data_IF_740226930442
#
_entry.id   IF_740226930442
#
_cell.length_a   1.000
_cell.length_b   1.000
_cell.length_c   1.000
_cell.angle_alpha   90.00
_cell.angle_beta   90.00
_cell.angle_gamma   90.00
#
_symmetry.space_group_name_H-M   'P 1'
#
loop_
_entity.id
_entity.type
_entity.pdbx_description
1 polymer ?
#
# COMPACT_ATOMS: atom_id res chain seq x y z
N UNK A 1 51.41 11.24 -79.04
CA UNK A 1 50.93 10.67 -78.28
C UNK A 1 50.86 10.21 -77.06
N UNK A 2 51.32 11.01 -75.78
CA UNK A 2 51.29 10.94 -74.30
C UNK A 2 50.50 9.98 -73.57
N UNK A 3 50.00 8.93 -73.06
CA UNK A 3 49.31 8.83 -72.61
C UNK A 3 49.45 9.12 -70.67
N UNK A 4 48.83 9.79 -69.99
CA UNK A 4 49.15 9.60 -68.51
C UNK A 4 48.89 9.05 -68.00
N UNK A 5 49.03 8.69 -66.73
CA UNK A 5 48.62 7.46 -66.01
C UNK A 5 48.24 8.29 -64.86
N UNK A 6 47.25 8.25 -64.55
CA UNK A 6 46.40 8.70 -63.25
C UNK A 6 47.07 7.91 -62.16
N UNK A 7 47.36 8.04 -60.98
CA UNK A 7 47.32 6.61 -59.43
C UNK A 7 46.63 7.44 -59.10
N UNK A 8 45.48 6.85 -58.47
CA UNK A 8 44.62 6.94 -57.26
C UNK A 8 45.04 6.38 -55.72
N UNK A 9 45.67 7.03 -55.37
CA UNK A 9 46.17 6.99 -53.93
C UNK A 9 44.22 6.85 -52.96
N UNK A 10 43.97 5.13 -52.66
CA UNK A 10 43.13 5.04 -51.99
C UNK A 10 43.26 5.58 -50.37
N UNK A 11 42.86 5.86 -49.30
CA UNK A 11 43.24 6.48 -48.16
C UNK A 11 42.15 5.37 -47.55
N UNK A 12 42.49 4.33 -46.78
CA UNK A 12 41.49 3.31 -46.04
C UNK A 12 41.24 3.82 -45.07
N UNK A 13 40.42 4.40 -44.20
CA UNK A 13 39.93 5.16 -42.76
C UNK A 13 39.35 3.66 -41.80
N UNK A 14 40.39 2.99 -41.23
CA UNK A 14 39.94 1.96 -40.61
C UNK A 14 39.07 2.47 -39.05
N UNK A 15 37.95 2.33 -39.31
CA UNK A 15 36.93 3.36 -38.09
C UNK A 15 37.35 2.04 -36.98
N UNK A 16 37.81 2.22 -35.67
CA UNK A 16 38.19 1.28 -34.67
C UNK A 16 36.70 1.75 -33.85
N UNK A 17 35.91 0.63 -34.50
CA UNK A 17 34.85 0.80 -33.20
C UNK A 17 35.13 0.64 -31.84
N UNK A 18 35.39 1.44 -30.52
CA UNK A 18 35.60 1.58 -29.64
C UNK A 18 34.37 0.61 -29.08
N UNK A 19 34.10 -0.60 -28.72
CA UNK A 19 33.12 -0.81 -27.72
C UNK A 19 33.61 -0.39 -26.07
N UNK A 20 32.89 1.23 -25.92
CA UNK A 20 32.12 1.14 -24.64
C UNK A 20 31.77 0.28 -23.98
N UNK A 21 31.99 -0.16 -22.57
CA UNK A 21 30.89 -1.57 -22.24
C UNK A 21 29.80 -0.16 -21.65
N UNK A 22 28.60 -0.10 -21.79
CA UNK A 22 27.74 0.70 -21.79
C UNK A 22 27.51 0.57 -20.06
N UNK A 23 28.26 1.20 -19.09
CA UNK A 23 27.90 0.90 -17.54
C UNK A 23 26.18 0.95 -17.38
N UNK A 24 25.67 -0.36 -16.91
CA UNK A 24 24.34 -0.74 -16.99
C UNK A 24 24.46 0.85 -15.63
N UNK A 25 23.20 1.58 -16.02
CA UNK A 25 23.12 2.93 -15.58
C UNK A 25 22.51 2.30 -13.51
N UNK A 26 22.57 2.84 -13.25
CA UNK A 26 21.96 2.68 -11.37
C UNK A 26 20.68 2.39 -12.08
N UNK A 27 19.80 0.96 -11.18
CA UNK A 27 18.40 0.81 -11.67
C UNK A 27 17.81 2.19 -10.31
N UNK A 28 16.66 2.71 -10.85
CA UNK A 28 15.76 3.99 -10.37
C UNK A 28 15.28 3.48 -8.75
N UNK A 29 15.37 4.10 -7.97
CA UNK A 29 14.86 3.51 -6.42
C UNK A 29 14.01 3.15 -6.36
N UNK A 30 12.84 3.00 -7.04
CA UNK A 30 11.54 2.07 -7.05
C UNK A 30 12.09 1.02 -7.61
N UNK A 31 13.01 0.44 -8.29
CA UNK A 31 13.53 -0.51 -8.72
C UNK A 31 14.32 -1.39 -7.92
N UNK A 32 14.77 -0.33 -7.31
CA UNK A 32 15.91 -1.35 -6.30
C UNK A 32 15.06 -1.31 -4.86
N UNK A 33 13.94 -0.50 -4.29
CA UNK A 33 12.91 -1.26 -3.47
C UNK A 33 12.34 -2.65 -4.05
N UNK A 34 12.37 -2.68 -4.82
CA UNK A 34 11.27 -3.76 -5.49
C UNK A 34 12.10 -4.76 -5.86
N UNK A 35 13.75 -4.72 -6.39
CA UNK A 35 14.54 -5.97 -6.29
C UNK A 35 15.20 -6.31 -5.03
N UNK A 36 14.59 -5.14 -3.94
CA UNK A 36 15.15 -5.66 -2.31
C UNK A 36 13.90 -6.17 -1.32
N UNK A 37 12.70 -6.29 -1.98
CA UNK A 37 11.53 -6.76 -1.65
C UNK A 37 11.50 -8.28 -2.37
N UNK A 38 12.43 -8.76 -3.53
CA UNK A 38 12.27 -9.95 -4.23
C UNK A 38 13.74 -10.74 -3.29
N UNK A 39 14.57 -10.06 -3.29
CA UNK A 39 15.92 -10.68 -2.52
C UNK A 39 15.18 -11.05 -0.91
N UNK A 40 14.44 -10.50 -0.33
CA UNK A 40 13.95 -10.63 1.17
C UNK A 40 12.80 -11.58 0.90
N UNK A 41 12.30 -12.16 0.19
CA UNK A 41 11.72 -12.73 -0.43
C UNK A 41 12.21 -14.38 -0.32
N UNK A 42 13.15 -14.45 -0.90
CA UNK A 42 13.81 -15.26 -1.07
C UNK A 42 14.67 -15.89 0.21
N UNK A 43 14.71 -15.26 1.62
CA UNK A 43 15.50 -15.52 2.54
C UNK A 43 14.25 -15.57 3.63
N UNK A 44 12.68 -15.42 3.09
CA UNK A 44 11.80 -15.00 4.33
C UNK A 44 11.01 -13.81 4.32
N UNK A 45 10.13 -14.00 5.12
CA UNK A 45 9.11 -12.62 5.38
C UNK A 45 9.77 -11.59 6.22
N UNK A 46 9.12 -10.08 6.03
CA UNK A 46 9.10 -9.08 7.04
C UNK A 46 7.94 -8.83 7.88
N UNK A 47 8.39 -9.17 9.41
CA UNK A 47 6.93 -8.10 10.11
C UNK A 47 6.93 -6.85 10.18
N UNK A 48 5.45 -6.52 9.67
CA UNK A 48 5.40 -4.98 9.48
C UNK A 48 4.40 -4.50 10.69
N UNK A 49 4.61 -3.83 10.86
CA UNK A 49 3.19 -3.36 11.65
C UNK A 49 2.85 -1.24 11.34
N UNK A 50 1.73 -1.54 11.75
CA UNK A 50 0.74 0.00 11.23
C UNK A 50 0.98 0.66 12.45
N UNK A 51 1.43 2.36 12.30
CA UNK A 51 1.35 3.23 13.79
C UNK A 51 2.28 2.85 14.51
N UNK A 52 3.46 1.45 14.26
CA UNK A 52 3.86 0.50 15.42
C UNK A 52 5.09 2.27 16.27
N UNK A 53 5.40 3.41 15.55
CA UNK A 53 5.86 4.46 16.88
C UNK A 53 5.11 5.09 17.63
N UNK A 54 3.55 5.02 17.28
CA UNK A 54 3.32 6.39 17.77
C UNK A 54 2.35 5.95 19.16
N UNK A 55 1.57 4.85 19.45
CA UNK A 55 0.77 4.48 20.28
C UNK A 55 0.82 2.54 20.33
N UNK A 56 0.64 2.28 21.58
CA UNK A 56 0.72 0.63 21.57
C UNK A 56 -0.40 0.52 22.61
N UNK A 57 -0.61 -0.79 23.03
CA UNK A 57 -1.63 -1.27 24.24
C UNK A 57 -2.01 -0.57 25.35
N UNK A 58 -0.73 -0.26 25.85
CA UNK A 58 -0.58 0.57 27.01
C UNK A 58 0.16 2.01 27.10
N UNK A 59 0.63 2.37 25.92
CA UNK A 59 1.24 3.62 25.66
C UNK A 59 0.30 4.41 24.38
N UNK A 60 1.05 5.82 24.83
CA UNK A 60 0.75 6.62 23.91
C UNK A 60 1.80 7.94 23.89
N UNK A 61 2.02 8.12 22.50
CA UNK A 61 2.96 9.49 22.15
C UNK A 61 4.63 9.56 23.02
N UNK A 62 5.04 8.42 23.67
CA UNK A 62 6.55 8.05 23.77
C UNK A 62 7.33 8.62 22.76
N UNK A 63 8.11 9.05 22.57
CA UNK A 63 9.54 9.17 22.02
C UNK A 63 10.28 8.19 21.64
N UNK A 64 10.47 7.52 20.36
CA UNK A 64 11.78 6.49 20.13
C UNK A 64 10.92 4.89 20.91
N UNK A 65 9.57 4.91 21.06
CA UNK A 65 9.37 3.93 21.52
C UNK A 65 8.24 3.24 20.01
N UNK A 66 8.20 1.62 20.44
CA UNK A 66 7.33 0.58 19.40
C UNK A 66 7.38 -0.61 20.26
N UNK A 67 6.04 -0.69 19.92
CA UNK A 67 5.32 -2.39 20.07
C UNK A 67 6.81 -3.55 20.19
N UNK A 68 6.66 -3.67 18.99
CA UNK A 68 7.69 -4.79 18.28
C UNK A 68 9.09 -4.58 19.09
N UNK A 69 9.89 -3.04 19.12
CA UNK A 69 11.07 -2.89 19.91
C UNK A 69 11.46 -3.65 21.14
N UNK A 70 9.94 -3.40 21.57
CA UNK A 70 10.07 -3.28 23.28
C UNK A 70 9.69 -5.09 23.49
N UNK A 71 9.00 -5.35 22.40
CA UNK A 71 9.06 -7.15 22.40
C UNK A 71 10.04 -7.92 22.02
N UNK A 72 10.56 -7.57 21.07
CA UNK A 72 11.54 -8.68 20.20
C UNK A 72 13.07 -7.89 20.48
N UNK A 73 13.03 -6.93 20.28
CA UNK A 73 14.91 -5.76 20.62
C UNK A 73 15.20 -5.49 19.15
N UNK A 74 14.03 -5.38 18.01
CA UNK A 74 13.98 -5.00 16.90
C UNK A 74 12.93 -4.17 16.84
N UNK A 75 13.47 -2.97 15.01
CA UNK A 75 12.08 -2.68 14.91
C UNK A 75 11.23 -3.53 13.53
N UNK A 76 10.02 -3.37 13.50
CA UNK A 76 9.34 -4.41 12.20
C UNK A 76 10.60 -3.65 10.91
N UNK A 77 10.42 -4.93 10.45
CA UNK A 77 11.08 -4.61 8.52
C UNK A 77 10.25 -3.72 7.75
N UNK A 78 9.01 -3.48 8.15
CA UNK A 78 8.21 -2.71 6.96
C UNK A 78 6.95 -2.32 8.44
N UNK A 79 7.04 -0.14 8.03
CA UNK A 79 6.51 0.33 8.99
C UNK A 79 5.30 0.91 7.90
N UNK A 80 4.01 0.25 8.60
CA UNK A 80 2.62 1.21 8.14
C UNK A 80 2.39 2.98 8.49
N UNK A 81 1.99 3.29 7.49
CA UNK A 81 1.42 5.11 8.17
C UNK A 81 0.20 4.80 7.20
N UNK A 82 -0.78 5.86 7.45
CA UNK A 82 -2.21 6.41 6.85
C UNK A 82 -2.04 7.82 6.69
N UNK A 83 -2.42 8.61 5.41
CA UNK A 83 -2.83 9.79 5.26
C UNK A 83 -3.93 10.14 5.12
N UNK A 84 -4.99 9.43 5.63
CA UNK A 84 -6.31 9.68 5.90
C UNK A 84 -6.74 11.38 6.44
N UNK A 85 -7.07 12.21 6.00
CA UNK A 85 -7.51 13.39 6.51
C UNK A 85 -6.17 14.69 5.78
N UNK A 86 -5.53 14.22 5.62
CA UNK A 86 -4.28 14.92 4.52
C UNK A 86 -4.93 15.60 3.42
N UNK A 87 -5.51 14.86 2.78
CA UNK A 87 -6.51 15.75 1.61
C UNK A 87 -6.99 16.55 1.89
N UNK A 88 -7.90 16.78 3.15
CA UNK A 88 -8.68 18.15 3.46
C UNK A 88 -7.99 19.00 4.12
N UNK A 89 -6.72 18.53 4.80
CA UNK A 89 -5.84 19.68 5.65
C UNK A 89 -5.93 19.63 7.14
N UNK A 90 -6.13 18.36 7.89
CA UNK A 90 -6.16 18.53 9.09
C UNK A 90 -5.00 18.15 9.01
N UNK A 91 -4.34 18.40 10.45
CA UNK A 91 -3.25 18.60 10.87
C UNK A 91 -2.90 17.22 11.45
N UNK A 92 -3.81 16.08 11.30
CA UNK A 92 -3.64 15.07 12.48
C UNK A 92 -4.34 13.76 11.19
N UNK A 93 -3.85 12.60 11.03
CA UNK A 93 -5.04 11.65 10.23
C UNK A 93 -5.83 10.75 11.23
N UNK A 94 -6.39 10.00 10.53
CA UNK A 94 -8.03 9.52 11.08
C UNK A 94 -7.86 8.62 12.57
N UNK A 95 -6.17 8.36 12.40
CA UNK A 95 -6.30 7.97 14.04
C UNK A 95 -5.66 8.85 15.18
N UNK A 96 -5.69 10.02 14.75
CA UNK A 96 -4.95 11.01 15.40
C UNK A 96 -3.33 11.32 15.42
N UNK A 97 -2.90 10.93 14.62
CA UNK A 97 -1.61 10.87 14.32
C UNK A 97 -0.83 11.92 14.03
N UNK A 98 -0.02 13.50 14.22
CA UNK A 98 0.25 14.19 13.51
C UNK A 98 1.24 14.14 12.41
N UNK A 99 0.45 14.63 10.94
CA UNK A 99 1.07 14.75 9.99
C UNK A 99 2.94 14.67 10.04
N UNK A 100 3.14 15.62 10.92
CA UNK A 100 4.75 16.12 11.45
C UNK A 100 5.42 14.79 11.40
N UNK A 101 4.78 14.12 12.36
CA UNK A 101 5.61 12.69 13.15
C UNK A 101 5.18 11.89 11.94
N UNK A 102 4.51 11.33 11.45
CA UNK A 102 4.24 10.59 10.50
C UNK A 102 5.54 10.72 9.64
N UNK A 103 5.61 12.48 9.27
CA UNK A 103 6.77 12.55 8.10
C UNK A 103 7.69 12.23 9.17
N UNK A 104 8.51 12.08 10.35
CA UNK A 104 9.50 11.80 10.97
C UNK A 104 10.06 10.38 11.03
N UNK A 105 8.68 9.68 11.62
CA UNK A 105 8.86 8.18 11.43
C UNK A 105 9.38 7.42 10.01
N UNK A 106 8.76 8.25 8.99
CA UNK A 106 8.97 7.48 7.89
C UNK A 106 10.03 7.74 7.58
N UNK A 107 10.66 8.82 7.87
CA UNK A 107 12.46 8.97 7.35
C UNK A 107 13.43 8.19 8.22
N UNK A 108 13.00 8.55 9.63
CA UNK A 108 13.71 7.21 11.05
C UNK A 108 13.51 5.78 10.09
N UNK A 109 12.70 5.22 9.94
CA UNK A 109 12.23 3.57 9.40
C UNK A 109 13.57 3.59 8.11
N UNK A 110 13.20 5.11 7.15
CA UNK A 110 14.23 4.43 6.04
C UNK A 110 15.57 4.79 7.08
N UNK A 111 16.09 5.35 7.92
CA UNK A 111 17.35 5.93 8.08
C UNK A 111 18.03 4.49 9.15
N UNK A 112 17.11 3.57 9.88
CA UNK A 112 17.07 2.05 10.31
C UNK A 112 17.39 1.57 9.60
N UNK A 113 16.95 1.80 7.86
CA UNK A 113 17.25 0.57 6.04
C UNK A 113 16.18 -0.28 6.58
N UNK A 114 14.55 0.08 7.25
CA UNK A 114 13.74 -0.79 7.17
C UNK A 114 12.58 -0.28 5.74
N UNK A 115 11.42 -0.47 5.59
CA UNK A 115 10.92 -0.45 3.95
C UNK A 115 9.61 0.27 4.75
N UNK A 116 8.93 1.45 4.59
CA UNK A 116 7.48 2.08 4.28
C UNK A 116 6.76 1.61 3.58
N UNK A 117 5.68 1.09 4.21
CA UNK A 117 3.54 1.33 3.13
C UNK A 117 2.87 2.16 3.93
N UNK A 118 2.30 2.55 2.66
CA UNK A 118 1.16 4.16 2.90
C UNK A 118 -0.12 3.69 2.20
N UNK A 119 -1.23 3.48 3.33
CA UNK A 119 -1.77 3.29 3.04
C UNK A 119 -2.64 4.97 2.75
N UNK A 120 -3.86 4.91 2.46
CA UNK A 120 -4.79 6.07 2.18
C UNK A 120 -6.53 6.13 2.41
N UNK A 121 -7.16 6.73 3.69
CA UNK A 121 -8.25 6.14 4.20
C UNK A 121 -8.89 7.87 3.64
N UNK A 122 -9.02 8.20 2.34
CA UNK A 122 -9.40 9.67 1.93
C UNK A 122 -11.24 9.86 2.84
N UNK A 123 -11.62 10.85 3.26
CA UNK A 123 -13.29 11.37 3.75
C UNK A 123 -13.78 11.02 2.15
N UNK A 124 -14.93 10.96 2.04
CA UNK A 124 -15.95 10.94 1.38
C UNK A 124 -15.67 12.53 0.70
N UNK A 125 -15.17 12.47 -0.74
CA UNK A 125 -15.34 13.82 -1.23
C UNK A 125 -16.79 14.41 -1.54
N UNK A 126 -17.94 13.94 -1.58
CA UNK A 126 -18.65 14.23 -2.61
C UNK A 126 -19.35 14.37 -0.79
N UNK A 127 -19.38 13.72 -0.22
CA UNK A 127 -20.47 13.96 1.19
C UNK A 127 -19.89 14.88 2.15
N UNK A 128 -18.60 14.41 2.05
CA UNK A 128 -17.60 15.21 3.83
C UNK A 128 -17.25 14.23 4.73
N UNK A 129 -18.01 12.98 4.72
CA UNK A 129 -18.28 12.03 5.43
C UNK A 129 -16.85 11.57 5.57
N UNK A 130 -16.69 9.98 6.33
CA UNK A 130 -15.15 9.39 6.03
C UNK A 130 -15.33 8.61 5.07
N UNK A 131 -14.30 7.29 5.10
CA UNK A 131 -14.37 6.51 3.54
C UNK A 131 -15.12 5.29 4.35
N UNK A 132 -15.57 5.14 5.07
CA UNK A 132 -17.02 4.10 5.41
C UNK A 132 -17.81 4.72 5.20
N UNK A 133 -18.79 3.93 4.29
CA UNK A 133 -20.14 4.72 3.48
C UNK A 133 -21.14 4.24 4.19
N UNK A 134 -21.39 3.24 5.19
CA UNK A 134 -22.87 2.60 5.32
C UNK A 134 -24.10 3.74 5.56
N UNK A 135 -22.95 4.26 6.81
CA UNK A 135 -24.06 5.40 7.55
C UNK A 135 -24.52 6.84 6.23
N UNK A 136 -23.56 6.69 5.10
CA UNK A 136 -24.32 7.47 4.08
C UNK A 136 -25.35 7.16 3.29
N UNK A 137 -25.23 5.27 3.10
CA UNK A 137 -26.40 5.37 2.35
C UNK A 137 -27.59 4.39 3.03
N UNK A 138 -27.54 4.28 4.19
CA UNK A 138 -28.64 4.78 5.15
C UNK A 138 -29.38 5.69 5.20
N UNK A 139 -28.50 6.69 5.34
CA UNK A 139 -29.41 8.36 5.04
C UNK A 139 -30.22 8.77 3.98
N UNK A 140 -29.12 8.15 2.97
CA UNK A 140 -29.69 8.32 1.78
C UNK A 140 -31.37 7.95 1.53
N UNK A 141 -30.91 6.33 1.71
CA UNK A 141 -32.19 5.74 1.97
C UNK A 141 -33.11 6.33 2.70
N UNK A 142 -33.00 6.85 3.42
CA UNK A 142 -33.89 7.37 4.44
C UNK A 142 -34.59 9.03 4.37
N UNK A 143 -33.61 9.58 3.50
CA UNK A 143 -34.31 10.45 2.51
C UNK A 143 -34.97 10.22 1.55
N UNK A 144 -34.76 9.40 0.74
CA UNK A 144 -35.62 9.21 -0.63
C UNK A 144 -36.65 8.28 -0.27
N UNK A 145 -36.70 7.89 0.86
CA UNK A 145 -37.88 6.86 1.64
C UNK A 145 -39.21 8.17 1.70
N UNK A 146 -38.54 9.36 2.85
CA UNK A 146 -39.13 10.37 3.38
C UNK A 146 -39.53 11.15 2.32
N UNK A 147 -39.10 11.22 1.12
CA UNK A 147 -39.34 12.21 -0.50
C UNK A 147 -40.40 11.39 -1.33
N UNK A 148 -40.39 10.15 -1.51
CA UNK A 148 -41.50 9.41 -1.60
C UNK A 148 -42.99 9.25 -0.67
N UNK A 149 -42.70 9.58 0.39
CA UNK A 149 -43.87 8.86 1.64
C UNK A 149 -44.85 10.46 1.00
N UNK A 150 -43.91 11.25 1.19
CA UNK A 150 -44.68 12.70 0.63
C UNK A 150 -45.06 13.02 -0.96
N UNK A 151 -44.99 12.18 -1.90
CA UNK A 151 -44.71 12.15 -2.94
C UNK A 151 -43.83 13.63 -3.78
N UNK A 152 -42.90 14.03 -3.47
CA UNK A 152 -41.72 14.43 -3.75
C UNK A 152 -40.62 13.85 -4.66
N UNK A 153 -40.70 13.08 -4.97
CA UNK A 153 -39.88 11.64 -5.71
C UNK A 153 -38.91 12.89 -6.83
N UNK A 154 -39.22 13.79 -7.76
CA UNK A 154 -38.65 15.09 -8.34
C UNK A 154 -37.85 15.28 -7.69
N UNK A 155 -37.62 15.69 -6.28
CA UNK A 155 -36.35 15.92 -5.89
C UNK A 155 -35.15 14.83 -5.22
N UNK A 156 -35.25 13.60 -5.72
CA UNK A 156 -34.36 12.33 -5.36
C UNK A 156 -33.16 12.79 -5.83
N UNK A 157 -33.88 13.77 -7.29
CA UNK A 157 -32.09 13.66 -8.04
C UNK A 157 -31.20 14.86 -7.85
N UNK A 158 -32.06 16.10 -6.23
CA UNK A 158 -31.08 17.12 -6.26
C UNK A 158 -30.20 16.54 -4.74
N UNK A 159 -30.69 15.42 -4.21
CA UNK A 159 -29.66 14.52 -2.93
C UNK A 159 -28.50 14.01 -3.81
N UNK A 160 -27.35 14.00 -3.12
CA UNK A 160 -25.82 13.15 -3.61
C UNK A 160 -26.64 11.65 -3.23
N UNK A 161 -26.27 10.85 -4.00
CA UNK A 161 -25.71 9.40 -3.99
C UNK A 161 -24.87 9.48 -3.57
N UNK A 162 -24.66 8.31 -2.29
CA UNK A 162 -23.19 8.16 -2.12
C UNK A 162 -22.48 7.42 -3.20
N UNK A 163 -23.45 6.47 -3.46
CA UNK A 163 -22.79 5.02 -4.89
C UNK A 163 -22.44 6.15 -6.43
N UNK A 164 -22.42 7.53 -6.56
CA UNK A 164 -21.77 8.36 -7.60
C UNK A 164 -20.51 9.08 -7.13
N UNK A 165 -20.23 8.68 -6.22
CA UNK A 165 -18.66 9.43 -5.30
C UNK A 165 -17.60 9.16 -6.33
N UNK A 166 -16.88 8.23 -6.71
CA UNK A 166 -16.13 7.37 -7.53
C UNK A 166 -16.11 8.41 -9.23
N UNK A 167 -17.53 8.81 -9.58
CA UNK A 167 -17.68 8.88 -10.62
C UNK A 167 -17.74 10.55 -10.48
N UNK A 168 -18.15 11.26 -9.61
CA UNK A 168 -17.75 12.84 -8.89
C UNK A 168 -16.50 13.00 -9.67
N UNK A 169 -15.82 12.29 -9.48
CA UNK A 169 -14.12 12.61 -9.28
C UNK A 169 -13.39 12.54 -10.46
N UNK A 170 -14.04 11.62 -11.62
CA UNK A 170 -13.65 11.83 -13.15
C UNK A 170 -13.93 12.90 -13.63
N UNK A 171 -13.09 12.89 -14.82
CA UNK A 171 -12.81 14.36 -15.46
C UNK A 171 -14.68 14.29 -15.88
N UNK A 172 -14.73 15.90 -15.71
CA UNK A 172 -16.05 16.55 -15.50
C UNK A 172 -17.33 16.10 -14.67
N UNK A 173 -16.82 16.05 -13.75
CA UNK A 173 -17.25 15.31 -12.22
C UNK A 173 -17.44 16.53 -11.75
N UNK A 174 -18.70 16.59 -10.43
CA UNK A 174 -18.50 17.50 -10.08
C UNK A 174 -17.75 18.11 -8.73
N UNK A 175 -16.89 17.01 -8.59
CA UNK A 175 -16.16 17.18 -7.51
C UNK A 175 -14.62 16.58 -8.06
N UNK A 176 -14.16 16.68 -9.34
CA UNK A 176 -13.06 16.78 -10.17
C UNK A 176 -11.73 17.74 -9.93
N UNK A 177 -12.04 19.10 -9.58
CA UNK A 177 -10.94 20.13 -8.97
C UNK A 177 -11.22 19.32 -7.75
N UNK A 178 -12.04 19.30 -6.89
CA UNK A 178 -11.60 19.14 -5.53
C UNK A 178 -10.38 17.88 -5.31
N UNK A 179 -11.03 16.91 -5.84
CA UNK A 179 -9.92 15.96 -5.76
C UNK A 179 -8.70 16.17 -6.76
N UNK A 180 -8.86 16.84 -7.63
CA UNK A 180 -6.94 17.27 -7.77
C UNK A 180 -6.25 18.09 -6.83
N UNK A 181 -7.34 18.71 -6.36
CA UNK A 181 -6.33 19.70 -4.87
C UNK A 181 -6.18 19.03 -3.70
N UNK A 182 -7.01 17.42 -3.49
CA UNK A 182 -6.29 16.30 -2.63
C UNK A 182 -5.02 15.60 -3.01
N UNK A 183 -5.07 15.44 -4.44
CA UNK A 183 -4.09 14.48 -5.15
C UNK A 183 -2.59 15.52 -4.60
N UNK A 184 -2.51 16.76 -4.80
CA UNK A 184 -2.09 17.89 -4.95
C UNK A 184 -1.54 17.85 -3.42
N UNK A 185 -2.69 17.69 -2.36
CA UNK A 185 -1.52 17.79 -0.83
C UNK A 185 -1.16 16.38 -0.32
N UNK A 186 -1.45 15.39 -0.88
CA UNK A 186 -1.00 14.12 -0.71
C UNK A 186 0.55 14.04 -1.42
N UNK A 187 0.48 14.86 -2.15
CA UNK A 187 2.22 15.06 -3.68
C UNK A 187 2.76 15.94 -2.61
N UNK A 188 2.36 17.20 -2.16
CA UNK A 188 2.93 18.01 -1.13
C UNK A 188 3.68 17.42 -0.12
N UNK A 189 3.22 16.70 0.56
CA UNK A 189 3.69 15.45 1.60
C UNK A 189 4.57 14.59 1.12
N UNK A 190 4.45 13.71 0.31
CA UNK A 190 5.10 12.70 -0.08
C UNK A 190 6.95 13.37 -0.74
N UNK A 191 6.71 14.36 -1.43
CA UNK A 191 7.80 15.00 -1.85
C UNK A 191 8.79 15.95 -0.97
N UNK A 192 8.05 16.24 0.82
CA UNK A 192 9.00 16.04 1.40
C UNK A 192 9.70 14.73 2.28
N UNK A 193 9.46 13.48 2.08
CA UNK A 193 9.70 12.71 2.40
C UNK A 193 11.05 12.27 1.81
N UNK A 194 12.38 13.04 2.48
CA UNK A 194 13.71 13.28 1.82
C UNK A 194 14.96 12.59 3.31
N UNK A 195 15.71 11.82 2.80
CA UNK A 195 16.56 11.40 3.66
C UNK A 195 17.58 13.27 4.32
N UNK A 196 18.65 12.56 4.75
CA UNK A 196 19.77 14.36 5.33
C UNK A 196 20.44 14.36 4.60
N UNK A 197 20.56 13.63 2.83
CA UNK A 197 21.21 14.21 1.79
C UNK A 197 20.13 15.05 1.14
N UNK A 198 18.83 15.15 1.15
CA UNK A 198 17.73 15.46 0.12
C UNK A 198 17.59 14.31 -0.79
N UNK A 199 17.55 13.43 -1.01
CA UNK A 199 17.47 12.52 -1.82
C UNK A 199 16.04 12.09 -1.34
N UNK A 200 15.13 11.81 -2.30
CA UNK A 200 13.56 11.43 -2.49
C UNK A 200 13.31 9.90 -1.87
N UNK A 201 12.49 9.72 -0.64
CA UNK A 201 12.41 8.38 -0.55
C UNK A 201 11.46 7.54 -1.30
N UNK A 202 12.04 5.89 -1.60
CA UNK A 202 11.32 5.06 -1.95
C UNK A 202 9.99 4.61 -0.97
N UNK A 203 9.12 4.37 -1.68
CA UNK A 203 7.75 4.22 -0.73
C UNK A 203 7.07 2.93 -1.33
N UNK A 204 6.12 2.00 -0.01
CA UNK A 204 5.21 1.29 -0.73
C UNK A 204 4.12 2.52 -0.77
N UNK A 205 2.74 2.55 -1.93
CA UNK A 205 1.88 3.48 -1.76
C UNK A 205 0.76 2.41 -1.73
N UNK A 206 -0.29 1.97 -1.50
CA UNK A 206 -1.23 1.42 -1.31
C UNK A 206 -2.74 2.46 -1.14
N UNK A 207 -3.23 2.79 -2.59
CA UNK A 207 -4.47 3.62 -2.29
C UNK A 207 -5.57 2.47 -2.71
N UNK A 208 -7.37 2.92 -2.48
CA UNK A 208 -7.93 1.96 -2.61
C UNK A 208 -8.10 0.79 -2.34
N UNK A 209 -7.29 0.33 -1.17
CA UNK A 209 -7.28 -1.13 -0.65
C UNK A 209 -8.87 -1.62 -0.38
N UNK A 210 -8.86 -2.77 -0.81
CA UNK A 210 -10.67 -3.19 0.42
C UNK A 210 -11.39 -3.51 -1.08
N UNK A 211 -10.94 -2.97 -2.26
CA UNK A 211 -11.66 -2.49 -3.39
C UNK A 211 -12.92 -3.41 -3.55
N UNK A 212 -12.96 -4.42 -3.34
CA UNK A 212 -13.34 -5.60 -3.54
C UNK A 212 -14.96 -5.18 -2.31
N UNK A 213 -14.55 -4.90 -1.09
CA UNK A 213 -15.85 -4.72 -0.25
C UNK A 213 -16.92 -3.81 -0.43
N UNK A 214 -18.14 -3.93 0.45
CA UNK A 214 -19.20 -2.69 0.69
C UNK A 214 -18.96 -1.33 1.14
N UNK A 215 -18.29 -1.21 2.20
CA UNK A 215 -17.76 -0.70 3.34
C UNK A 215 -17.19 0.72 3.29
N UNK A 216 -15.89 0.92 2.35
CA UNK A 216 -15.53 2.07 1.79
C UNK A 216 -16.23 2.64 0.29
N UNK A 217 -16.26 4.16 0.21
CA UNK A 217 -16.90 4.63 -1.19
C UNK A 217 -16.67 4.38 -2.32
N UNK A 218 -14.88 3.88 -2.44
CA UNK A 218 -14.43 3.57 -3.53
C UNK A 218 -14.73 1.60 -3.71
N UNK A 219 -15.85 0.80 -2.98
CA UNK A 219 -15.56 -0.57 -3.03
C UNK A 219 -16.71 -1.06 -4.14
N UNK A 220 -16.58 -1.87 -4.46
CA UNK A 220 -16.93 -2.55 -5.29
C UNK A 220 -18.60 -2.62 -5.53
N UNK A 221 -19.16 -2.53 -4.62
CA UNK A 221 -21.03 -2.33 -4.11
C UNK A 221 -21.17 -1.09 -4.11
N UNK A 222 -20.19 -0.02 -4.62
CA UNK A 222 -20.40 1.66 -4.38
C UNK A 222 -19.82 2.66 -5.82
N UNK A 223 -19.23 1.47 -6.39
CA UNK A 223 -18.93 2.65 -8.07
C UNK A 223 -18.47 1.15 -9.05
N UNK A 224 -18.77 1.26 -10.18
CA UNK A 224 -19.38 0.72 -11.45
C UNK A 224 -17.11 0.02 -11.44
N UNK A 225 -17.10 -0.96 -11.93
CA UNK A 225 -15.44 -1.27 -12.33
C UNK A 225 -14.83 -0.34 -13.23
N UNK A 226 -15.79 -0.21 -14.10
CA UNK A 226 -15.25 0.93 -15.31
C UNK A 226 -14.43 2.60 -14.56
N UNK A 227 -15.79 2.66 -13.74
CA UNK A 227 -15.26 4.21 -13.06
C UNK A 227 -14.36 3.81 -12.17
N UNK A 228 -14.09 2.56 -11.41
CA UNK A 228 -12.77 2.52 -10.50
C UNK A 228 -11.50 2.59 -11.36
N UNK A 229 -11.46 2.01 -12.70
CA UNK A 229 -10.22 1.78 -12.74
C UNK A 229 -10.27 3.11 -13.76
N UNK A 230 -10.70 3.73 -14.44
CA UNK A 230 -10.33 5.20 -14.25
C UNK A 230 -9.93 5.74 -13.07
N UNK A 231 -10.72 5.79 -11.89
CA UNK A 231 -10.32 6.70 -10.95
C UNK A 231 -8.80 5.79 -10.59
N UNK A 232 -8.51 4.85 -10.82
CA UNK A 232 -6.90 4.37 -10.37
C UNK A 232 -5.86 4.96 -11.10
N UNK A 233 -5.96 4.89 -12.54
CA UNK A 233 -5.78 5.71 -13.59
C UNK A 233 -4.97 6.96 -13.23
N UNK A 234 -6.14 7.80 -12.85
CA UNK A 234 -6.44 9.39 -12.82
C UNK A 234 -5.59 9.35 -11.39
N UNK A 235 -5.65 8.97 -10.65
CA UNK A 235 -4.94 9.59 -9.64
C UNK A 235 -3.57 8.97 -9.82
N UNK A 236 -3.30 7.11 -9.75
CA UNK A 236 -2.02 6.80 -10.28
C UNK A 236 -0.68 8.25 -11.28
N UNK A 237 -1.65 8.75 -12.28
CA UNK A 237 -0.79 9.59 -13.16
C UNK A 237 -0.40 10.81 -12.87
N UNK A 238 -1.47 11.12 -12.01
CA UNK A 238 -1.60 12.67 -11.33
C UNK A 238 -0.15 12.89 -10.20
N UNK A 239 0.16 11.84 -9.46
CA UNK A 239 1.23 11.55 -8.48
C UNK A 239 2.60 11.08 -9.00
N UNK A 240 2.66 9.84 -10.27
CA UNK A 240 3.61 9.98 -10.80
C UNK A 240 4.35 10.47 -11.82
N UNK A 241 3.32 12.05 -12.15
CA UNK A 241 3.87 12.89 -12.97
C UNK A 241 4.47 14.08 -12.30
N UNK A 242 4.73 14.30 -10.93
CA UNK A 242 4.86 15.33 -9.90
C UNK A 242 6.59 15.06 -9.69
N UNK A 243 7.17 16.03 -10.36
CA UNK A 243 8.69 16.26 -10.29
C UNK A 243 9.15 16.34 -8.79
N UNK A 244 10.62 15.93 -8.40
CA UNK A 244 11.09 15.96 -6.96
C UNK A 244 12.60 16.00 -7.56
N UNK A 245 13.02 17.13 -8.77
CA UNK A 245 14.51 16.72 -8.85
C UNK A 245 14.84 16.14 -9.63
N UNK A 246 16.38 16.76 -10.81
CA UNK A 246 17.05 15.66 -11.10
C UNK A 246 16.50 15.23 -12.37
N UNK A 247 15.55 15.56 -12.76
CA UNK A 247 14.96 15.30 -13.68
C UNK A 247 14.30 13.85 -13.46
N UNK A 248 13.19 14.02 -12.09
CA UNK A 248 12.85 12.40 -11.63
C UNK A 248 11.52 13.06 -11.60
N UNK A 249 10.97 11.93 -11.61
CA UNK A 249 9.07 12.09 -10.82
C UNK A 249 9.08 11.46 -9.71
N UNK A 250 7.76 11.14 -9.29
CA UNK A 250 7.68 10.33 -8.06
C UNK A 250 7.12 8.82 -8.66
N UNK A 251 7.17 9.04 -10.15
CA UNK A 251 7.01 7.74 -10.54
C UNK A 251 7.84 6.59 -10.34
N UNK A 252 9.68 7.33 -10.16
CA UNK A 252 11.11 6.41 -9.62
C UNK A 252 10.89 6.51 -8.15
N UNK A 253 9.89 6.60 -7.70
CA UNK A 253 9.79 6.05 -5.88
C UNK A 253 9.04 5.87 -5.74
N UNK A 254 7.78 5.76 -6.19
CA UNK A 254 6.44 4.86 -5.80
C UNK A 254 6.18 3.50 -6.39
N UNK A 255 6.52 2.23 -5.34
CA UNK A 255 5.75 1.35 -5.82
C UNK A 255 4.44 0.64 -5.53
N UNK A 256 3.55 0.55 -6.16
CA UNK A 256 2.17 0.77 -6.36
C UNK A 256 2.00 -0.75 -5.50
N UNK A 257 1.15 -0.90 -4.73
CA UNK A 257 0.11 -2.02 -4.13
C UNK A 257 -1.36 -2.18 -4.19
N UNK A 258 -1.53 -2.94 -5.01
CA UNK A 258 -3.32 -3.66 -5.01
C UNK A 258 -3.50 -4.20 -4.30
N UNK A 259 -4.53 -4.27 -3.46
CA UNK A 259 -4.52 -5.22 -2.58
C UNK A 259 -6.72 -5.32 -1.91
N UNK A 260 -7.24 -6.41 -2.75
CA UNK A 260 -8.42 -6.65 -1.87
C UNK A 260 -8.46 -7.30 -0.68
N UNK A 261 -9.59 -7.62 -0.24
CA UNK A 261 -9.77 -8.04 1.33
C UNK A 261 -10.33 -9.39 0.95
N UNK A 262 -9.48 -10.14 1.67
CA UNK A 262 -9.50 -11.75 2.00
C UNK A 262 -11.34 -12.40 1.59
N UNK A 263 -11.54 -13.15 0.72
CA UNK A 263 -12.90 -13.38 0.17
C UNK A 263 -12.77 -15.19 0.42
N UNK A 264 -11.42 -16.07 0.15
CA UNK A 264 -11.68 -17.36 0.49
C UNK A 264 -12.80 -17.91 -0.43
N UNK A 265 -13.23 -17.48 -1.85
CA UNK A 265 -13.42 -18.16 -2.69
C UNK A 265 -14.13 -17.30 -4.04
N UNK A 266 -12.62 -16.61 -4.59
CA UNK A 266 -12.10 -16.24 -5.66
C UNK A 266 -11.79 -17.42 -6.47
N UNK A 267 -11.93 -16.41 -7.50
CA UNK A 267 -11.28 -17.12 -8.77
C UNK A 267 -10.30 -16.10 -9.52
N UNK A 268 -9.38 -16.07 -10.20
CA UNK A 268 -8.62 -15.65 -11.11
C UNK A 268 -9.99 -14.47 -11.67
N UNK A 269 -10.68 -14.88 -12.51
CA UNK A 269 -11.28 -13.99 -12.94
C UNK A 269 -12.07 -13.24 -12.38
N UNK A 270 -12.63 -13.07 -11.07
CA UNK A 270 -13.12 -12.38 -10.22
C UNK A 270 -12.02 -11.23 -9.62
N UNK A 271 -10.83 -12.39 -9.38
CA UNK A 271 -9.98 -11.18 -8.78
C UNK A 271 -8.73 -9.93 -9.80
N UNK A 272 -9.07 -10.31 -11.05
CA UNK A 272 -8.75 -9.35 -12.04
C UNK A 272 -9.42 -8.49 -12.72
N UNK A 273 -11.26 -8.16 -11.82
CA UNK A 273 -11.83 -7.60 -12.46
C UNK A 273 -11.37 -6.04 -11.94
N UNK A 274 -11.23 -5.75 -10.89
CA UNK A 274 -10.28 -4.25 -10.45
C UNK A 274 -8.64 -4.01 -10.53
N UNK A 275 -8.32 -5.09 -11.76
CA UNK A 275 -6.80 -5.50 -11.15
C UNK A 275 -6.76 -4.35 -12.15
N UNK A 276 -5.96 -2.67 -11.77
CA UNK A 276 -5.38 -2.01 -12.91
C UNK A 276 -4.54 -2.26 -13.76
N UNK A 277 -4.14 -3.37 -14.18
CA UNK A 277 -2.95 -3.88 -15.04
C UNK A 277 -1.61 -4.29 -14.74
N UNK A 278 -0.80 -4.50 -15.40
CA UNK A 278 0.51 -5.14 -15.00
C UNK A 278 1.27 -4.16 -15.19
N UNK A 279 1.03 -2.73 -15.72
CA UNK A 279 1.66 -1.61 -16.18
C UNK A 279 2.04 -0.17 -14.56
N UNK A 280 0.51 -1.04 -14.01
CA UNK A 280 0.20 -0.22 -12.61
C UNK A 280 -0.03 -1.10 -11.60
N UNK A 281 0.72 -2.03 -11.49
CA UNK A 281 1.07 -2.68 -9.82
C UNK A 281 2.43 -3.29 -10.04
N UNK A 282 2.84 -3.48 -8.61
CA UNK A 282 4.12 -3.36 -8.53
C UNK A 282 4.23 -4.65 -7.56
N UNK A 283 3.43 -4.41 -6.58
CA UNK A 283 2.97 -5.64 -5.62
C UNK A 283 1.45 -5.80 -5.20
N UNK A 284 1.60 -7.23 -5.45
CA UNK A 284 0.00 -7.74 -5.32
C UNK A 284 -0.08 -7.92 -3.02
N UNK A 285 -1.39 -7.39 -3.34
CA UNK A 285 -1.48 -7.33 -1.63
C UNK A 285 -2.69 -8.34 -1.23
N UNK A 286 -2.53 -8.64 -0.01
CA UNK A 286 -4.09 -9.26 0.66
C UNK A 286 -4.48 -8.36 1.78
N UNK A 287 -5.47 -8.05 2.46
CA UNK A 287 -5.86 -7.54 3.53
C UNK A 287 -6.66 -8.67 4.10
N UNK A 288 -6.37 -8.95 5.35
CA UNK A 288 -6.83 -10.70 5.88
C UNK A 288 -7.34 -10.16 7.48
N UNK A 289 -8.13 -10.45 7.64
CA UNK A 289 -8.27 -10.56 9.28
C UNK A 289 -9.50 -11.68 9.88
N UNK A 290 -9.48 -12.07 10.76
CA UNK A 290 -9.91 -13.15 11.15
C UNK A 290 -11.37 -11.99 12.02
N UNK A 291 -12.57 -12.26 11.47
CA UNK A 291 -13.64 -12.01 12.18
C UNK A 291 -14.49 -13.23 12.98
N UNK A 292 -14.24 -13.95 12.20
CA UNK A 292 -14.85 -15.82 12.46
C UNK A 292 -14.43 -16.76 12.98
N UNK A 293 -14.71 -17.84 12.69
CA UNK A 293 -13.88 -19.05 13.01
C UNK A 293 -11.97 -19.14 12.60
N UNK A 294 -11.29 -20.01 13.38
CA UNK A 294 -10.05 -19.85 13.07
C UNK A 294 -10.18 -21.26 12.15
N UNK A 295 -10.78 -22.02 12.10
CA UNK A 295 -10.89 -22.87 10.55
C UNK A 295 -11.18 -22.67 9.77
N UNK A 296 -12.40 -21.57 9.50
CA UNK A 296 -12.86 -21.17 8.35
C UNK A 296 -11.89 -19.85 7.86
N UNK A 297 -11.12 -19.17 8.67
CA UNK A 297 -10.05 -18.30 8.54
C UNK A 297 -8.88 -18.89 8.20
N UNK A 298 -8.41 -20.08 8.82
CA UNK A 298 -7.40 -20.95 7.93
C UNK A 298 -7.45 -21.28 6.31
N UNK A 299 -8.88 -21.77 6.69
CA UNK A 299 -9.12 -22.41 4.73
C UNK A 299 -9.20 -20.92 4.17
N UNK A 300 -9.31 -19.97 4.11
CA UNK A 300 -10.10 -18.70 3.30
C UNK A 300 -8.50 -18.10 3.08
N UNK A 301 -7.77 -17.89 4.02
CA UNK A 301 -6.69 -17.56 3.82
C UNK A 301 -5.60 -18.60 3.14
N UNK A 302 -5.77 -19.54 3.15
CA UNK A 302 -4.68 -20.51 2.34
C UNK A 302 -5.42 -20.51 0.82
N UNK A 303 -6.41 -20.46 0.36
CA UNK A 303 -7.36 -20.51 -0.71
C UNK A 303 -6.72 -19.24 -1.65
N UNK A 304 -6.71 -18.10 -0.41
CA UNK A 304 -6.63 -16.48 -1.46
C UNK A 304 -5.10 -16.60 -1.31
N UNK A 305 -3.80 -16.78 -0.46
CA UNK A 305 -2.96 -17.00 -0.81
C UNK A 305 -1.94 -17.65 -2.02
N UNK A 306 -3.14 -18.97 -2.19
CA UNK A 306 -2.31 -19.74 -2.88
C UNK A 306 -3.07 -19.10 -4.41
N UNK A 307 -4.57 -18.33 -4.41
CA UNK A 307 -4.52 -17.54 -5.69
C UNK A 307 -3.60 -16.60 -6.02
N UNK A 308 -3.46 -15.75 -5.09
CA UNK A 308 -2.50 -15.05 -5.37
C UNK A 308 -1.01 -14.63 -5.46
N UNK A 309 -0.59 -16.24 -5.08
CA UNK A 309 0.77 -16.32 -5.60
C UNK A 309 0.62 -17.14 -6.94
N UNK A 310 -0.22 -17.75 -7.73
CA UNK A 310 -0.55 -18.02 -8.92
C UNK A 310 -0.92 -16.84 -9.70
N UNK A 311 -1.47 -16.00 -9.35
CA UNK A 311 -1.55 -14.82 -10.21
C UNK A 311 -0.16 -13.80 -10.54
N UNK A 312 0.20 -13.48 -9.07
CA UNK A 312 1.75 -13.38 -9.31
C UNK A 312 2.45 -13.38 -9.73
N UNK A 313 2.68 -14.94 -9.69
CA UNK A 313 4.02 -15.48 -10.62
C UNK A 313 3.76 -15.79 -12.08
N UNK A 314 2.11 -15.55 -12.58
CA UNK A 314 1.92 -15.41 -13.87
C UNK A 314 2.05 -14.02 -14.45
N UNK A 315 1.84 -12.73 -13.47
CA UNK A 315 1.93 -11.36 -13.99
C UNK A 315 3.49 -10.82 -13.72
N UNK A 316 4.21 -11.57 -13.17
CA UNK A 316 5.77 -11.14 -13.03
C UNK A 316 5.51 -10.26 -11.41
N UNK A 317 4.61 -10.54 -10.60
CA UNK A 317 4.64 -9.64 -9.40
C UNK A 317 5.32 -10.38 -8.06
N UNK A 318 5.40 -9.72 -6.75
CA UNK A 318 5.41 -9.77 -5.57
C UNK A 318 4.20 -9.67 -4.79
N UNK A 319 4.46 -10.63 -3.90
CA UNK A 319 3.08 -10.88 -2.58
C UNK A 319 3.72 -9.81 -1.57
N UNK A 320 2.33 -9.86 -0.89
CA UNK A 320 2.09 -9.48 0.82
C UNK A 320 0.65 -9.71 1.18
N UNK A 321 1.05 -9.54 2.44
CA UNK A 321 -0.34 -9.39 3.69
C UNK A 321 -0.27 -7.84 3.86
N UNK A 322 -1.10 -7.16 2.96
CA UNK A 322 -0.81 -5.61 3.40
C UNK A 322 -1.45 -5.08 4.49
N UNK A 323 -2.48 -5.91 4.87
CA UNK A 323 -3.01 -5.68 6.36
C UNK A 323 -3.56 -7.04 6.73
N UNK A 324 -3.40 -7.68 8.33
CA UNK A 324 -4.02 -8.63 8.73
C UNK A 324 -3.87 -8.45 10.58
N UNK A 325 -4.68 -9.16 10.86
CA UNK A 325 -4.72 -9.65 12.21
C UNK A 325 -6.06 -10.25 12.82
N UNK A 326 -5.86 -10.70 14.02
CA UNK A 326 -6.89 -11.30 15.02
C UNK A 326 -6.99 -10.12 16.40
N UNK A 327 -8.38 -9.50 15.80
CA UNK A 327 -8.66 -8.06 17.20
C UNK A 327 -8.90 -8.68 18.60
N UNK A 328 -7.66 -8.05 19.20
CA UNK A 328 -7.33 -8.29 20.92
C UNK A 328 -6.78 -9.28 20.83
N UNK A 329 -6.88 -10.50 20.00
CA UNK A 329 -5.73 -11.34 20.09
C UNK A 329 -6.15 -12.23 20.86
N UNK A 330 -7.26 -12.66 21.24
CA UNK A 330 -8.03 -13.24 22.13
C UNK A 330 -7.16 -14.93 22.91
N UNK A 331 -6.78 -15.21 21.46
CA UNK A 331 -5.81 -16.43 21.50
C UNK A 331 -4.64 -16.28 22.15
N UNK A 332 -3.90 -17.03 23.19
CA UNK A 332 -2.71 -16.98 23.44
C UNK A 332 -1.54 -17.48 22.20
N UNK A 333 -2.07 -18.70 21.43
CA UNK A 333 -1.30 -19.64 20.78
C UNK A 333 -1.35 -18.76 19.30
N UNK A 334 -1.94 -17.80 18.94
CA UNK A 334 -2.46 -17.23 17.50
C UNK A 334 -1.44 -17.23 16.23
N UNK A 335 -0.50 -16.85 16.97
CA UNK A 335 0.96 -16.62 15.82
C UNK A 335 1.13 -17.83 15.12
N UNK A 336 1.42 -18.87 16.06
CA UNK A 336 1.72 -19.85 15.77
C UNK A 336 1.00 -21.36 15.48
N UNK A 337 -0.42 -21.19 15.81
CA UNK A 337 -0.67 -22.23 15.88
C UNK A 337 -1.63 -21.69 14.83
N UNK A 338 -2.04 -20.48 14.22
CA UNK A 338 -3.34 -20.30 13.24
C UNK A 338 -2.46 -19.45 12.25
N UNK A 339 -1.91 -18.56 12.06
CA UNK A 339 -1.13 -17.65 11.09
C UNK A 339 -0.07 -18.32 10.86
N UNK A 340 1.08 -18.77 11.00
CA UNK A 340 2.48 -18.89 10.75
C UNK A 340 2.17 -20.10 9.66
N UNK A 341 1.19 -21.31 10.35
CA UNK A 341 1.27 -22.54 9.32
C UNK A 341 0.77 -22.40 8.24
N UNK A 342 -0.03 -21.27 7.51
CA UNK A 342 -0.87 -20.75 6.30
C UNK A 342 0.18 -20.00 5.71
N UNK A 343 0.98 -18.96 6.08
CA UNK A 343 1.43 -17.89 5.52
C UNK A 343 3.27 -18.29 4.98
N UNK A 344 3.52 -18.97 6.27
CA UNK A 344 4.77 -19.98 5.45
C UNK A 344 4.79 -20.69 4.35
N UNK A 345 3.92 -21.27 4.07
CA UNK A 345 3.38 -22.08 2.48
C UNK A 345 3.45 -21.24 1.19
N UNK A 346 3.34 -19.66 1.39
CA UNK A 346 3.64 -18.64 0.29
C UNK A 346 4.46 -17.83 0.64
N UNK A 347 5.42 -17.24 -0.84
CA UNK A 347 6.24 -16.05 -1.19
C UNK A 347 6.00 -14.56 -0.52
N UNK A 348 5.62 -14.60 0.38
CA UNK A 348 5.12 -12.90 0.93
C UNK A 348 6.06 -12.46 0.73
N UNK A 349 6.41 -11.31 0.78
CA UNK A 349 7.63 -10.26 0.98
C UNK A 349 7.49 -9.90 2.75
N UNK A 350 5.95 -9.66 3.16
CA UNK A 350 5.82 -9.22 4.34
C UNK A 350 4.23 -9.62 4.72
N UNK A 351 3.99 -9.37 6.01
CA UNK A 351 2.84 -9.47 6.47
C UNK A 351 2.37 -8.10 7.68
N UNK A 352 1.79 -7.29 7.34
CA UNK A 352 1.57 -6.11 8.47
C UNK A 352 0.35 -6.34 9.15
N UNK A 353 0.37 -6.87 10.39
CA UNK A 353 -0.60 -6.26 11.50
C UNK A 353 -1.00 -4.95 11.58
N UNK A 354 -2.39 -4.60 11.37
CA UNK A 354 -2.60 -3.31 12.03
C UNK A 354 -2.04 -2.95 12.84
N UNK A 355 -2.73 -1.50 13.80
CA UNK A 355 -2.47 -0.83 14.71
C UNK A 355 -2.78 -1.27 16.03
N UNK A 356 -1.82 -1.42 16.92
CA UNK A 356 -2.35 -1.47 18.71
C UNK A 356 -2.74 -0.05 19.28
N UNK A 357 -3.88 -0.81 19.65
CA UNK A 357 -4.38 0.47 20.94
C UNK A 357 -5.00 -0.04 21.97
N UNK A 358 -5.06 0.97 22.79
CA UNK A 358 -5.60 0.13 24.67
C UNK A 358 -7.38 -0.70 23.86
N UNK A 359 -8.30 0.18 23.29
CA UNK A 359 -9.27 -0.45 23.26
C UNK A 359 -9.33 -1.66 21.87
N UNK A 360 -8.55 -1.67 20.84
CA UNK A 360 -8.55 -2.70 19.69
C UNK A 360 -6.90 -2.72 19.93
N UNK A 361 -6.14 -3.93 19.29
CA UNK A 361 -4.62 -4.27 18.73
C UNK A 361 -4.50 -5.70 17.83
N UNK A 362 -4.08 -5.38 17.00
CA UNK A 362 -3.83 -6.45 15.98
C UNK A 362 -2.56 -7.06 15.66
N UNK A 363 -1.42 -6.10 16.42
CA UNK A 363 0.09 -6.28 15.99
C UNK A 363 0.52 -7.02 17.75
N UNK A 364 1.76 -7.23 17.35
CA UNK A 364 2.81 -8.25 18.40
C UNK A 364 2.68 -6.98 19.47
N UNK A 365 2.78 -7.13 20.59
CA UNK A 365 2.97 -6.46 21.91
C UNK A 365 3.73 -7.40 22.88
N UNK A 366 4.56 -6.37 24.08
CA UNK A 366 4.42 -6.92 25.06
C UNK A 366 3.48 -7.09 26.14
N UNK A 367 2.32 -5.91 25.79
CA UNK A 367 1.27 -6.24 26.68
C UNK A 367 0.10 -6.86 26.32
N UNK A 368 0.35 -7.49 25.02
CA UNK A 368 -0.56 -8.49 24.76
C UNK A 368 -0.75 -9.86 24.68
N UNK A 369 -1.95 -10.65 24.93
CA UNK A 369 -1.66 -11.94 25.58
C UNK A 369 -0.65 -12.94 24.68
N UNK A 370 -0.64 -12.67 23.44
CA UNK A 370 0.00 -13.58 22.60
C UNK A 370 1.33 -13.18 22.60
N UNK A 371 2.16 -12.55 23.60
CA UNK A 371 3.82 -11.79 23.60
C UNK A 371 4.46 -12.74 23.47
N UNK A 372 4.64 -14.01 24.00
CA UNK A 372 5.68 -15.45 24.17
C UNK A 372 5.39 -15.76 22.81
N UNK A 373 3.91 -16.18 22.59
CA UNK A 373 3.98 -17.29 21.26
C UNK A 373 4.55 -16.71 20.26
N UNK A 374 4.44 -15.10 19.73
CA UNK A 374 5.38 -13.77 19.10
C UNK A 374 6.49 -13.98 19.48
N UNK A 375 7.55 -14.28 20.64
CA UNK A 375 8.53 -14.31 20.93
C UNK A 375 9.48 -15.22 20.67
N UNK A 376 8.75 -16.38 20.68
CA UNK A 376 9.05 -18.15 19.92
C UNK A 376 8.92 -17.59 18.67
N UNK A 377 8.37 -17.49 18.22
CA UNK A 377 8.28 -17.08 16.37
C UNK A 377 9.59 -16.63 15.91
N UNK A 378 9.33 -15.39 17.08
CA UNK A 378 10.88 -14.59 16.10
C UNK A 378 11.82 -14.65 16.62
N UNK A 379 12.32 -15.80 17.22
CA UNK A 379 13.28 -16.94 17.11
C UNK A 379 13.68 -17.55 15.86
N UNK A 380 12.82 -17.56 15.22
CA UNK A 380 13.07 -18.41 13.54
C UNK A 380 13.45 -17.99 12.73
N UNK A 381 14.23 -18.06 11.88
CA UNK A 381 15.35 -17.74 10.57
C UNK A 381 14.45 -16.78 9.66
N UNK A 382 12.98 -17.03 9.35
CA UNK A 382 12.61 -16.69 8.44
C UNK A 382 11.58 -15.51 8.82
N UNK A 383 11.14 -14.91 9.96
CA UNK A 383 10.28 -13.76 10.28
C UNK A 383 11.68 -13.15 10.77
N UNK A 384 11.61 -12.05 9.68
CA UNK A 384 12.77 -10.97 9.42
C UNK A 384 12.35 -9.45 10.25
N UNK A 385 13.27 -8.75 10.74
CA UNK A 385 13.44 -7.44 10.90
C UNK A 385 14.54 -6.71 10.53
N UNK A 386 14.67 -5.45 11.11
CA UNK A 386 15.20 -4.37 10.32
C UNK A 386 16.71 -4.88 10.51
N UNK A 387 17.03 -5.31 11.63
CA UNK A 387 18.48 -5.77 11.84
C UNK A 387 18.95 -6.94 11.12
N UNK A 388 17.98 -7.81 10.45
CA UNK A 388 17.83 -9.21 9.35
C UNK A 388 17.96 -8.47 7.87
N UNK A 389 17.08 -7.77 7.63
CA UNK A 389 17.06 -7.06 6.42
C UNK A 389 18.32 -6.10 6.02
N UNK A 390 18.88 -5.78 6.49
CA UNK A 390 20.61 -5.05 6.83
C UNK A 390 21.39 -6.00 6.21
N UNK A 391 21.41 -7.04 6.21
CA UNK A 391 22.59 -8.26 6.00
C UNK A 391 21.97 -8.55 4.80
N UNK A 392 20.61 -8.93 4.03
CA UNK A 392 20.51 -9.25 2.60
C UNK A 392 20.82 -8.47 1.65
N UNK A 393 22.12 -8.70 1.16
CA UNK A 393 22.75 -8.23 -0.58
C UNK A 393 21.90 -7.83 -1.30
#
# INVERSE_FOLDING_TARGET
MKRLLTLSVGVLFLLVLVDIPASAAKPLPRQQLINRLAKIQQKGYMYGHQDDPFYGITWDWDDNRSDTYDLVGDYPGVMGFDLGGLEVGDEKNLDSVPFTRIRQEIIRQHERGGIVTISWHPRNPLLGTTAWIEKDITAYNEAVTALKKIGREDLVSQIDNPKHTVKSLLPGGKMADKYQLWLKRITDFIVTLKDKKGNQLPIIFRPWHENNGNWFWWGQANCSDADFHAFWNLTQDYINAVEVGNSQTLRDYMVWSYSPNLQGNWTEKKWMVRYPGDDRVDLIGEDAYQWGSEADFKVQLDKDLQLITDIAKKHGKLIAMTECGYQNSPDATWWQRVFKPVIEKYPICYFLPWRNYSKEHFGASKDAKTADDFKTWAKGKKLLFVKDILRIK
#
